data_IF_356213414382
#
_entry.id   IF_356213414382
#
_cell.length_a   1.000
_cell.length_b   1.000
_cell.length_c   1.000
_cell.angle_alpha   90.00
_cell.angle_beta   90.00
_cell.angle_gamma   90.00
#
_symmetry.space_group_name_H-M   'P 1'
#
loop_
_entity.id
_entity.type
_entity.pdbx_description
1 polymer ?
#
# COMPACT_ATOMS: atom_id res chain seq x y z
N UNK A 1 -44.17 10.47 -44.56
CA UNK A 1 -43.70 11.68 -44.09
C UNK A 1 -43.75 11.71 -43.08
N UNK A 2 -42.31 11.84 -42.90
CA UNK A 2 -41.51 12.41 -42.41
C UNK A 2 -41.68 13.30 -41.00
N UNK A 3 -40.98 13.03 -40.10
CA UNK A 3 -40.08 14.07 -39.91
C UNK A 3 -39.56 13.02 -37.95
N UNK A 4 -38.62 12.97 -37.40
CA UNK A 4 -37.49 14.22 -36.99
C UNK A 4 -36.78 13.08 -36.50
N UNK A 5 -35.54 13.06 -36.80
CA UNK A 5 -33.89 12.46 -36.78
C UNK A 5 -33.62 14.03 -35.48
N UNK A 6 -32.33 13.78 -34.64
CA UNK A 6 -31.48 14.15 -33.95
C UNK A 6 -31.93 15.09 -32.35
N UNK A 7 -31.21 14.05 -31.43
CA UNK A 7 -29.68 14.84 -31.19
C UNK A 7 -29.34 13.63 -30.35
N UNK A 8 -28.51 13.33 -30.88
CA UNK A 8 -26.64 13.12 -30.13
C UNK A 8 -26.51 14.65 -29.38
N UNK A 9 -26.49 14.16 -28.23
CA UNK A 9 -26.24 15.38 -27.15
C UNK A 9 -24.09 14.99 -26.86
N UNK A 10 -22.99 15.01 -27.73
CA UNK A 10 -21.49 15.78 -27.76
C UNK A 10 -21.69 16.91 -26.50
N UNK A 11 -20.75 15.99 -25.67
CA UNK A 11 -20.45 17.55 -24.77
C UNK A 11 -19.12 16.91 -24.10
N UNK A 12 -18.32 18.01 -25.04
CA UNK A 12 -17.05 18.26 -24.67
C UNK A 12 -16.16 18.42 -23.61
N UNK A 13 -15.48 18.03 -22.59
CA UNK A 13 -14.83 18.61 -21.49
C UNK A 13 -13.21 18.42 -21.64
N UNK A 14 -12.33 19.20 -22.23
CA UNK A 14 -11.41 20.08 -22.00
C UNK A 14 -10.57 18.84 -21.51
N UNK A 15 -9.42 18.58 -22.24
CA UNK A 15 -7.99 19.06 -21.84
C UNK A 15 -7.57 20.31 -21.97
N UNK A 16 -7.12 20.89 -20.87
CA UNK A 16 -6.64 22.27 -20.93
C UNK A 16 -5.86 22.46 -18.98
N UNK A 17 -4.82 22.34 -18.75
CA UNK A 17 -4.03 22.07 -17.52
C UNK A 17 -2.79 22.02 -17.43
N UNK A 18 -1.94 22.73 -17.83
CA UNK A 18 -1.12 23.42 -18.15
C UNK A 18 -0.05 23.94 -16.27
N UNK A 19 0.40 22.83 -15.55
CA UNK A 19 0.98 23.76 -14.14
C UNK A 19 2.28 24.24 -14.51
N UNK A 20 1.96 25.77 -14.15
CA UNK A 20 3.29 26.35 -13.75
C UNK A 20 4.24 26.64 -14.56
N UNK A 21 4.20 27.92 -15.02
CA UNK A 21 5.39 28.50 -15.31
C UNK A 21 6.43 29.71 -14.54
N UNK A 22 7.82 29.85 -14.70
CA UNK A 22 8.62 30.83 -14.46
C UNK A 22 8.95 31.13 -12.72
N UNK A 23 10.29 30.95 -12.61
CA UNK A 23 11.28 31.64 -13.11
C UNK A 23 12.49 31.33 -12.32
N UNK A 24 13.82 31.64 -12.72
CA UNK A 24 15.06 32.20 -12.72
C UNK A 24 16.20 31.83 -11.62
N UNK A 25 17.40 31.57 -12.36
CA UNK A 25 18.72 32.21 -11.89
C UNK A 25 19.52 31.60 -11.21
N UNK A 26 20.56 30.85 -11.16
CA UNK A 26 21.97 30.94 -10.97
C UNK A 26 22.93 29.70 -11.42
N UNK A 27 24.24 30.90 -12.10
CA UNK A 27 25.05 30.46 -12.71
C UNK A 27 26.06 30.40 -11.64
N UNK A 28 26.82 28.64 -11.12
CA UNK A 28 28.47 29.27 -10.48
C UNK A 28 29.14 28.34 -11.10
N UNK A 29 30.46 27.78 -11.43
CA UNK A 29 31.04 26.96 -12.34
C UNK A 29 31.91 25.99 -10.97
N UNK A 30 32.44 25.09 -11.00
CA UNK A 30 33.16 24.16 -10.17
C UNK A 30 33.73 23.27 -10.54
N UNK A 31 35.02 22.78 -10.74
CA UNK A 31 35.44 21.47 -11.75
C UNK A 31 35.16 20.10 -10.92
N UNK A 32 34.62 19.48 -11.72
CA UNK A 32 35.23 17.44 -11.40
C UNK A 32 35.54 16.84 -9.67
N UNK A 33 34.85 16.24 -9.68
CA UNK A 33 35.24 14.81 -8.87
C UNK A 33 34.64 13.74 -9.07
N UNK A 34 34.66 12.89 -9.40
CA UNK A 34 34.48 11.26 -9.85
C UNK A 34 33.64 10.65 -8.50
N UNK A 35 33.16 9.28 -8.74
CA UNK A 35 32.69 8.42 -8.34
C UNK A 35 32.19 8.39 -7.28
N UNK A 36 31.02 7.19 -7.51
CA UNK A 36 29.98 7.22 -6.59
C UNK A 36 28.69 6.48 -7.54
N UNK A 37 28.18 5.32 -7.80
CA UNK A 37 27.62 4.27 -8.31
C UNK A 37 26.22 4.89 -8.49
N UNK A 38 25.53 4.84 -9.81
CA UNK A 38 24.32 4.61 -10.34
C UNK A 38 24.08 3.41 -10.23
N UNK A 39 23.64 2.93 -9.34
CA UNK A 39 22.73 1.79 -8.73
C UNK A 39 21.32 1.90 -9.29
N UNK A 40 20.86 1.30 -10.06
CA UNK A 40 19.13 1.31 -9.94
C UNK A 40 18.96 1.48 -8.75
N UNK A 41 17.76 2.77 -8.88
CA UNK A 41 17.07 3.19 -7.70
C UNK A 41 16.03 1.99 -7.32
N UNK A 42 16.75 1.44 -6.70
CA UNK A 42 15.73 0.05 -5.86
C UNK A 42 14.55 1.53 -5.14
N UNK A 43 12.75 0.55 -5.44
CA UNK A 43 11.99 1.47 -5.11
C UNK A 43 12.44 1.95 -3.24
N UNK A 44 12.42 2.54 -2.78
CA UNK A 44 12.34 2.73 -1.04
C UNK A 44 11.14 2.06 -1.00
N UNK A 45 11.31 1.20 0.58
CA UNK A 45 9.70 1.05 0.72
C UNK A 45 10.03 1.82 1.88
N UNK A 46 8.46 1.88 2.09
CA UNK A 46 8.82 2.84 3.65
C UNK A 46 8.96 2.48 4.59
N UNK A 47 9.32 3.63 5.43
CA UNK A 47 10.53 3.12 6.79
C UNK A 47 9.04 2.81 7.86
N UNK A 48 9.45 1.97 8.33
CA UNK A 48 8.04 1.30 9.14
C UNK A 48 8.67 2.19 11.00
N UNK A 49 9.44 2.89 11.44
CA UNK A 49 10.21 2.96 12.53
C UNK A 49 9.50 3.71 13.02
N UNK A 50 8.47 4.65 12.36
CA UNK A 50 7.43 5.53 12.82
C UNK A 50 6.56 4.92 13.39
N UNK A 51 6.15 3.32 13.28
CA UNK A 51 5.13 2.25 14.20
C UNK A 51 3.80 2.76 13.21
N UNK A 52 3.80 3.13 12.30
CA UNK A 52 3.04 3.18 11.58
C UNK A 52 2.47 1.94 10.27
N UNK A 53 3.31 0.91 10.26
CA UNK A 53 3.25 -0.04 9.57
C UNK A 53 4.22 -1.28 10.26
N UNK A 54 3.97 -2.76 9.75
CA UNK A 54 5.27 -3.46 10.05
C UNK A 54 5.29 -4.75 8.81
N UNK A 55 6.63 -5.51 9.20
CA UNK A 55 6.49 -6.06 8.15
C UNK A 55 5.47 -7.43 7.67
N UNK A 56 5.54 -7.94 6.91
CA UNK A 56 4.47 -8.83 6.82
C UNK A 56 5.05 -9.86 5.41
N UNK A 57 5.82 -10.98 5.49
CA UNK A 57 6.42 -12.06 4.53
C UNK A 57 7.31 -10.67 3.62
N UNK A 58 7.12 -10.87 2.74
CA UNK A 58 7.97 -9.94 1.87
C UNK A 58 7.82 -8.16 1.50
N UNK A 59 6.19 -8.41 2.34
CA UNK A 59 5.52 -6.78 2.28
C UNK A 59 5.47 -6.04 3.71
N UNK A 60 5.00 -5.16 3.09
CA UNK A 60 4.80 -3.77 4.22
C UNK A 60 2.96 -3.95 4.53
N UNK A 61 2.72 -3.92 5.98
CA UNK A 61 1.08 -3.96 6.24
C UNK A 61 1.14 -2.79 6.93
N UNK A 62 0.10 -1.92 7.21
CA UNK A 62 -0.21 -0.71 8.40
C UNK A 62 -0.70 -1.44 9.39
N UNK A 63 -0.51 -0.47 10.14
CA UNK A 63 -0.66 -0.54 11.71
C UNK A 63 -2.40 -0.64 11.28
N UNK A 64 -3.51 -1.49 12.55
CA UNK A 64 -4.79 -1.90 12.75
C UNK A 64 -4.87 -3.71 11.36
N UNK A 65 -4.16 -3.69 10.93
CA UNK A 65 -4.01 -5.09 9.98
C UNK A 65 -3.36 -5.99 10.75
N UNK A 66 -3.47 -6.99 10.61
CA UNK A 66 -2.58 -8.51 10.69
C UNK A 66 -2.22 -8.81 9.39
N UNK A 67 -0.77 -9.81 9.87
CA UNK A 67 -0.08 -10.51 8.92
C UNK A 67 -1.70 -11.97 8.48
N UNK A 68 -1.82 -12.05 7.71
CA UNK A 68 -2.27 -13.26 6.71
C UNK A 68 -1.34 -14.16 6.16
N UNK A 69 -1.20 -15.34 5.92
CA UNK A 69 -0.39 -16.09 4.83
C UNK A 69 -1.50 -17.48 4.97
N UNK A 70 -1.47 -17.38 3.92
CA UNK A 70 -2.65 -18.84 3.19
C UNK A 70 -1.64 -19.31 2.09
N UNK A 71 -1.67 -20.59 2.11
CA UNK A 71 -1.35 -21.59 0.61
C UNK A 71 0.08 -20.77 0.07
N UNK A 72 0.95 -20.25 1.17
CA UNK A 72 2.23 -19.24 0.62
C UNK A 72 2.48 -17.69 -0.05
N UNK A 73 0.60 -17.31 0.16
CA UNK A 73 0.80 -16.24 -0.29
C UNK A 73 0.44 -15.55 1.16
N UNK A 74 1.12 -14.65 1.40
CA UNK A 74 1.58 -13.64 2.64
C UNK A 74 0.35 -11.82 2.09
N UNK A 75 -0.02 -11.64 2.83
CA UNK A 75 -0.41 -10.44 2.59
C UNK A 75 -1.08 -10.12 4.39
N UNK A 76 -1.68 -8.57 3.74
CA UNK A 76 -2.33 -7.20 4.95
C UNK A 76 -4.03 -8.20 5.18
N UNK A 77 -4.21 -8.53 6.22
CA UNK A 77 -5.71 -8.69 6.38
C UNK A 77 -6.52 -7.54 7.78
N UNK A 78 -7.47 -7.10 7.84
CA UNK A 78 -8.29 -6.72 8.81
C UNK A 78 -9.23 -7.58 9.28
N UNK A 79 -9.41 -7.65 10.48
CA UNK A 79 -10.78 -8.22 11.16
C UNK A 79 -11.75 -7.35 11.84
N UNK A 80 -13.10 -6.99 11.53
CA UNK A 80 -13.71 -6.45 11.61
C UNK A 80 -13.97 -5.99 13.13
N UNK A 81 -14.16 -7.18 13.91
CA UNK A 81 -14.32 -7.18 15.44
C UNK A 81 -12.61 -6.47 16.34
N UNK A 82 -11.98 -6.59 15.58
CA UNK A 82 -10.52 -5.89 15.99
C UNK A 82 -9.84 -4.64 15.01
N UNK A 83 -10.39 -3.42 14.64
CA UNK A 83 -9.96 -2.99 13.60
C UNK A 83 -8.79 -1.95 14.07
N UNK A 84 -8.52 -2.02 15.41
CA UNK A 84 -6.85 -1.39 15.94
C UNK A 84 -6.05 -2.01 16.23
N UNK A 85 -6.39 -3.43 16.29
CA UNK A 85 -5.20 -3.53 17.52
C UNK A 85 -5.66 -5.45 17.01
N UNK A 86 -5.22 -6.32 15.86
CA UNK A 86 -5.81 -7.24 15.68
C UNK A 86 -4.63 -8.21 15.96
N UNK A 87 -4.57 -8.52 17.11
CA UNK A 87 -3.91 -9.21 17.95
C UNK A 87 -4.69 -11.00 17.89
N UNK A 88 -3.62 -11.97 18.66
CA UNK A 88 -4.52 -12.98 18.63
C UNK A 88 -5.35 -13.48 19.40
N UNK A 89 -5.59 -12.77 20.30
CA UNK A 89 -6.35 -12.46 21.53
C UNK A 89 -7.42 -12.27 20.77
N UNK A 90 -7.77 -11.02 20.43
CA UNK A 90 -8.93 -10.53 19.96
C UNK A 90 -9.58 -11.16 18.93
N UNK A 91 -8.89 -11.53 18.06
CA UNK A 91 -9.26 -12.22 16.68
C UNK A 91 -9.45 -14.14 17.61
N UNK A 92 -9.78 -14.53 18.88
CA UNK A 92 -9.74 -16.07 19.46
C UNK A 92 -10.64 -16.80 19.04
N UNK A 93 -12.19 -16.13 18.81
CA UNK A 93 -13.20 -16.43 18.78
C UNK A 93 -13.25 -16.79 17.60
N UNK A 94 -12.60 -15.76 16.40
CA UNK A 94 -12.94 -16.65 14.76
C UNK A 94 -11.93 -17.51 14.92
N UNK A 95 -10.73 -17.29 15.14
CA UNK A 95 -9.30 -18.25 14.40
C UNK A 95 -9.59 -19.78 15.60
N UNK A 96 -10.69 -19.64 16.43
CA UNK A 96 -11.01 -20.93 16.95
C UNK A 96 -12.04 -22.05 16.35
N UNK A 97 -12.94 -20.91 15.18
CA UNK A 97 -13.66 -21.55 14.36
C UNK A 97 -13.14 -22.49 12.83
N UNK A 98 -11.71 -22.09 12.82
CA UNK A 98 -11.02 -22.68 11.60
C UNK A 98 -9.76 -23.53 11.93
N UNK A 99 -9.70 -24.55 12.95
CA UNK A 99 -8.35 -25.42 13.25
C UNK A 99 -7.50 -25.34 12.72
N UNK A 100 -7.29 -25.26 11.01
CA UNK A 100 -6.56 -24.82 10.05
C UNK A 100 -5.54 -23.65 10.40
N UNK A 101 -5.91 -22.67 10.82
CA UNK A 101 -5.73 -21.81 10.99
C UNK A 101 -4.63 -21.26 12.41
N UNK A 102 -3.24 -21.03 12.40
CA UNK A 102 -2.61 -20.67 13.76
C UNK A 102 -2.66 -19.26 13.97
N UNK A 103 -2.13 -18.54 14.50
CA UNK A 103 -2.07 -16.88 15.06
C UNK A 103 -1.11 -16.96 16.37
N UNK A 104 -0.12 -16.25 16.29
CA UNK A 104 1.08 -15.86 16.76
C UNK A 104 1.51 -13.97 17.06
N UNK A 105 1.30 -13.86 18.52
CA UNK A 105 1.18 -11.90 18.18
C UNK A 105 2.92 -12.28 18.37
N UNK A 106 3.30 -11.44 17.18
CA UNK A 106 4.94 -10.57 17.22
C UNK A 106 4.81 -9.27 17.31
N UNK A 107 5.88 -8.45 18.38
CA UNK A 107 5.56 -6.55 18.42
C UNK A 107 4.21 -6.44 18.70
N UNK A 108 3.19 -7.14 18.77
CA UNK A 108 1.87 -6.66 19.03
C UNK A 108 0.79 -7.12 18.22
N UNK A 109 1.07 -7.27 16.86
CA UNK A 109 0.70 -8.00 15.74
C UNK A 109 0.62 -9.14 15.47
N UNK A 110 -0.75 -10.02 14.95
CA UNK A 110 -1.18 -10.74 15.05
C UNK A 110 -0.49 -11.48 13.74
N UNK A 111 -0.14 -12.35 14.07
CA UNK A 111 0.69 -13.42 12.38
C UNK A 111 -0.25 -15.01 11.93
N UNK A 112 -0.94 -15.10 11.48
CA UNK A 112 -2.03 -15.58 10.82
C UNK A 112 -1.69 -16.75 10.17
N UNK A 113 -1.35 -17.74 10.10
CA UNK A 113 -1.18 -18.51 8.83
C UNK A 113 -1.95 -20.08 8.97
N UNK A 114 -3.26 -20.01 7.68
CA UNK A 114 -3.83 -21.21 7.67
C UNK A 114 -3.26 -22.00 6.71
N UNK A 115 -3.32 -23.38 6.57
CA UNK A 115 -3.02 -24.25 5.81
C UNK A 115 -4.52 -24.77 5.32
N UNK A 116 -4.65 -24.32 4.42
CA UNK A 116 -6.08 -24.40 3.31
C UNK A 116 -5.56 -25.33 2.30
#
# INVERSE_FOLDING_TARGET
MRSSQLLLAAIMLACLGCGGQQTTTSKANGPKSQNGSSGPSEPQLPSCDDGTCFACGDGICPTGFYCESNKGVTGCASHPSCPKNPTCDCMRTTLQRDPRCKCEDRKGVAFVTCSG
#
